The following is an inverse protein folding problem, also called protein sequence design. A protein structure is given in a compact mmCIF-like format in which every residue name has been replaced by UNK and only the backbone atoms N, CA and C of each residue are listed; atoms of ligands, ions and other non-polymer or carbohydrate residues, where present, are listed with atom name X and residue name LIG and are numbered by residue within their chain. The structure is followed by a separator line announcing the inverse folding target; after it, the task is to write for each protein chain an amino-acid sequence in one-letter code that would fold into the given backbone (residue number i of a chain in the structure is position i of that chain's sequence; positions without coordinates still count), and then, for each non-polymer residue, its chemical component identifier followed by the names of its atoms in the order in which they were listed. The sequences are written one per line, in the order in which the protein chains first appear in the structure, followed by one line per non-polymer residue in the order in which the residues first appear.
data_IF_891525278024
#
_entry.id   IF_891525278024
#
_cell.length_a   1.000
_cell.length_b   1.000
_cell.length_c   1.000
_cell.angle_alpha   90.00
_cell.angle_beta   90.00
_cell.angle_gamma   90.00
#
_symmetry.space_group_name_H-M   'P 1'
#
loop_
_entity.id
_entity.type
_entity.pdbx_description
1 polymer ?
#
# COMPACT_ATOMS: atom_id res chain seq x y z
N UNK A 1 -49.75 -11.37 -44.24
CA UNK A 1 -50.06 -10.75 -42.90
C UNK A 1 -49.22 -11.19 -42.15
N UNK A 2 -49.14 -12.67 -42.29
CA UNK A 2 -48.20 -13.47 -41.49
C UNK A 2 -46.71 -13.23 -41.55
N UNK A 3 -46.27 -13.10 -42.44
CA UNK A 3 -45.12 -12.79 -42.85
C UNK A 3 -44.34 -11.55 -42.40
N UNK A 4 -45.41 -10.21 -42.58
CA UNK A 4 -45.36 -9.23 -41.79
C UNK A 4 -45.07 -8.89 -40.87
N UNK A 5 -46.25 -10.13 -40.26
CA UNK A 5 -46.19 -9.71 -38.34
C UNK A 5 -44.80 -11.11 -38.10
N UNK A 6 -44.15 -11.91 -38.69
CA UNK A 6 -43.00 -12.73 -38.01
C UNK A 6 -41.70 -11.69 -38.21
N UNK A 7 -42.17 -11.27 -39.62
CA UNK A 7 -40.72 -10.11 -39.99
C UNK A 7 -39.99 -9.03 -38.84
N UNK A 8 -41.57 -8.34 -38.36
CA UNK A 8 -41.65 -7.33 -37.07
C UNK A 8 -41.38 -8.28 -35.89
N UNK A 9 -42.01 -9.65 -35.61
CA UNK A 9 -41.46 -9.95 -34.37
C UNK A 9 -40.12 -10.08 -34.25
N UNK A 10 -39.23 -10.89 -35.55
CA UNK A 10 -37.84 -10.67 -35.58
C UNK A 10 -37.13 -9.88 -35.64
N UNK A 11 -37.67 -8.69 -35.88
CA UNK A 11 -37.04 -7.62 -36.14
C UNK A 11 -36.87 -6.70 -34.45
N UNK A 12 -38.39 -7.07 -33.99
CA UNK A 12 -38.22 -7.13 -32.00
C UNK A 12 -38.00 -7.42 -31.73
N UNK A 13 -37.38 -9.08 -31.77
CA UNK A 13 -36.46 -9.36 -31.29
C UNK A 13 -34.56 -9.51 -31.02
N UNK A 14 -34.62 -9.67 -32.46
CA UNK A 14 -32.91 -9.23 -33.24
C UNK A 14 -32.72 -7.53 -31.87
N UNK A 15 -33.65 -6.57 -32.29
CA UNK A 15 -33.65 -5.31 -31.40
C UNK A 15 -33.40 -5.39 -29.89
N UNK A 16 -34.08 -6.30 -29.28
CA UNK A 16 -33.82 -6.64 -27.76
C UNK A 16 -32.64 -7.43 -27.66
N UNK A 17 -32.02 -8.11 -28.39
CA UNK A 17 -31.14 -8.76 -28.05
C UNK A 17 -29.75 -8.65 -28.60
N UNK A 18 -29.86 -8.30 -29.60
CA UNK A 18 -28.44 -7.97 -29.90
C UNK A 18 -27.82 -6.19 -30.55
N UNK A 19 -29.21 -5.67 -31.10
CA UNK A 19 -29.25 -4.26 -30.75
C UNK A 19 -29.40 -3.59 -29.60
N UNK A 20 -29.45 -4.16 -28.54
CA UNK A 20 -29.79 -3.56 -27.43
C UNK A 20 -28.49 -2.64 -26.15
N UNK A 21 -29.19 -1.82 -25.42
CA UNK A 21 -27.84 -1.53 -24.28
C UNK A 21 -27.46 -2.20 -23.97
N UNK A 22 -28.33 -3.65 -23.02
CA UNK A 22 -27.67 -4.76 -22.90
C UNK A 22 -26.16 -4.86 -23.33
N UNK A 23 -26.32 -5.01 -24.38
CA UNK A 23 -24.74 -5.78 -25.12
C UNK A 23 -24.14 -5.15 -25.43
N UNK A 24 -23.73 -3.67 -25.16
CA UNK A 24 -23.06 -2.90 -25.35
C UNK A 24 -22.19 -2.76 -23.47
N UNK A 25 -22.90 -2.73 -22.78
CA UNK A 25 -22.51 -2.81 -21.65
C UNK A 25 -21.89 -3.90 -21.40
N UNK A 26 -22.81 -5.52 -21.92
CA UNK A 26 -21.98 -6.82 -21.58
C UNK A 26 -20.52 -6.91 -22.11
N UNK A 27 -20.59 -5.87 -23.67
CA UNK A 27 -19.03 -6.04 -24.34
C UNK A 27 -18.60 -5.19 -23.58
N UNK A 28 -18.70 -4.23 -23.08
CA UNK A 28 -17.87 -3.39 -21.62
C UNK A 28 -16.96 -4.58 -20.98
N UNK A 29 -18.01 -4.92 -20.33
CA UNK A 29 -17.65 -5.63 -19.24
C UNK A 29 -16.68 -6.96 -19.39
N UNK A 30 -16.99 -7.63 -20.66
CA UNK A 30 -16.11 -8.51 -21.26
C UNK A 30 -14.96 -8.28 -22.05
N UNK A 31 -14.59 -6.08 -22.16
CA UNK A 31 -13.29 -6.10 -22.45
C UNK A 31 -12.46 -5.73 -21.09
N UNK A 32 -13.06 -5.36 -20.06
CA UNK A 32 -12.24 -5.44 -18.51
C UNK A 32 -11.74 -6.89 -18.45
N UNK A 33 -12.86 -7.93 -18.54
CA UNK A 33 -12.54 -9.14 -18.10
C UNK A 33 -11.13 -9.88 -18.96
N UNK A 34 -11.29 -9.21 -19.98
CA UNK A 34 -10.13 -9.43 -21.18
C UNK A 34 -9.28 -8.83 -21.29
N UNK A 35 -9.05 -7.97 -20.41
CA UNK A 35 -8.24 -7.00 -19.83
C UNK A 35 -7.58 -6.18 -21.19
N UNK A 36 -8.66 -6.07 -21.80
CA UNK A 36 -8.54 -4.77 -23.42
C UNK A 36 -8.72 -4.03 -23.17
N UNK A 37 -8.01 -2.71 -22.49
CA UNK A 37 -8.38 -1.51 -22.52
C UNK A 37 -8.77 -0.63 -23.52
N UNK A 38 -7.79 -0.43 -24.68
CA UNK A 38 -8.27 0.07 -25.73
C UNK A 38 -9.83 -0.46 -26.21
N UNK A 39 -10.40 -1.24 -26.31
CA UNK A 39 -11.31 -1.99 -26.42
C UNK A 39 -12.85 -1.25 -25.41
N UNK A 40 -12.58 -1.48 -23.82
CA UNK A 40 -13.00 -0.92 -22.80
C UNK A 40 -13.28 0.78 -23.27
N UNK A 41 -12.26 1.81 -23.62
CA UNK A 41 -12.15 2.70 -23.79
C UNK A 41 -12.65 3.08 -25.10
N UNK A 42 -12.63 2.76 -25.73
CA UNK A 42 -13.84 3.21 -27.11
C UNK A 42 -15.02 2.88 -27.58
N UNK A 43 -15.47 1.61 -26.54
CA UNK A 43 -17.02 1.04 -25.99
C UNK A 43 -17.80 2.72 -24.87
N UNK A 44 -16.67 2.94 -24.30
CA UNK A 44 -17.24 3.47 -23.27
C UNK A 44 -17.24 5.46 -24.10
N UNK A 45 -16.37 5.80 -24.91
CA UNK A 45 -16.15 6.76 -25.51
C UNK A 45 -15.57 7.29 -24.80
N UNK A 46 -14.84 7.63 -23.94
CA UNK A 46 -14.31 8.27 -22.93
C UNK A 46 -12.89 8.48 -23.19
N UNK A 47 -12.33 9.82 -22.48
CA UNK A 47 -11.68 10.32 -22.45
C UNK A 47 -10.85 10.23 -20.92
N UNK A 48 -9.49 9.74 -20.97
CA UNK A 48 -8.40 9.46 -20.30
C UNK A 48 -7.62 10.87 -19.88
N UNK A 49 -8.20 11.45 -18.52
CA UNK A 49 -7.38 12.55 -18.28
C UNK A 49 -5.78 12.43 -17.69
N UNK A 50 -5.44 13.45 -17.27
CA UNK A 50 -3.65 13.43 -17.13
C UNK A 50 -3.57 12.88 -16.18
N UNK A 51 -3.66 11.86 -16.11
CA UNK A 51 -3.12 10.35 -14.79
C UNK A 51 -3.15 9.27 -14.92
N UNK A 52 -2.44 8.80 -14.49
CA UNK A 52 -1.36 7.10 -15.09
C UNK A 52 -2.12 5.93 -15.27
N UNK A 53 -1.79 5.58 -16.39
CA UNK A 53 -2.80 4.84 -17.24
C UNK A 53 -2.20 3.00 -17.11
N UNK A 54 -1.31 2.84 -16.16
CA UNK A 54 -1.09 1.79 -15.73
C UNK A 54 -1.84 0.35 -15.48
N UNK A 55 -3.52 1.07 -14.68
CA UNK A 55 -4.28 0.18 -14.41
C UNK A 55 -5.45 -0.45 -16.02
N UNK A 56 -5.24 0.96 -16.51
CA UNK A 56 -6.03 0.56 -18.04
C UNK A 56 -5.81 -0.37 -19.14
N UNK A 57 -4.94 -1.15 -18.75
CA UNK A 57 -5.12 -2.71 -19.62
C UNK A 57 -4.44 -3.84 -19.06
N UNK A 58 -4.34 -5.10 -19.81
CA UNK A 58 -3.78 -6.31 -19.41
C UNK A 58 -4.15 -6.78 -17.83
N UNK A 59 -3.50 -7.44 -17.02
CA UNK A 59 -3.58 -8.17 -16.01
C UNK A 59 -3.92 -7.35 -15.03
N UNK A 60 -3.01 -5.70 -14.93
CA UNK A 60 -4.03 -5.36 -13.71
C UNK A 60 -5.82 -4.71 -14.06
N UNK A 61 -5.79 -4.76 -15.09
CA UNK A 61 -7.49 -4.48 -15.40
C UNK A 61 -8.25 -5.85 -15.38
N UNK A 62 -7.73 -6.62 -15.43
CA UNK A 62 -8.28 -8.17 -15.22
C UNK A 62 -8.57 -7.95 -13.92
N UNK A 63 -7.42 -7.52 -12.93
CA UNK A 63 -7.48 -7.90 -11.43
C UNK A 63 -8.88 -7.10 -11.16
N UNK A 64 -8.38 -5.91 -11.92
CA UNK A 64 -9.83 -4.65 -11.11
C UNK A 64 -11.29 -5.48 -11.48
N UNK A 65 -11.50 -6.31 -12.22
CA UNK A 65 -12.53 -7.06 -12.39
C UNK A 65 -12.80 -8.53 -12.10
N UNK A 66 -11.69 -9.02 -11.27
CA UNK A 66 -11.77 -10.69 -10.89
C UNK A 66 -12.69 -11.10 -9.69
N UNK A 67 -13.21 -9.83 -8.89
CA UNK A 67 -14.10 -10.18 -7.78
C UNK A 67 -15.24 -9.92 -8.02
N UNK A 68 -15.38 -9.46 -9.27
CA UNK A 68 -16.75 -9.29 -9.71
C UNK A 68 -17.90 -10.42 -10.01
N UNK A 69 -18.50 -11.00 -8.95
CA UNK A 69 -19.12 -12.06 -8.81
C UNK A 69 -20.75 -11.57 -9.35
N UNK A 70 -21.55 -13.03 -9.35
CA UNK A 70 -22.86 -12.95 -9.44
C UNK A 70 -23.53 -11.84 -10.41
N UNK A 71 -22.42 -11.21 -11.98
CA UNK A 71 -23.09 -10.15 -12.38
C UNK A 71 -24.66 -10.63 -13.48
N UNK A 72 -25.37 -9.26 -13.01
CA UNK A 72 -26.64 -9.28 -13.30
C UNK A 72 -26.53 -7.96 -14.12
N UNK A 73 -26.88 -7.91 -15.56
CA UNK A 73 -27.20 -6.61 -16.22
C UNK A 73 -29.16 -6.59 -16.45
N UNK A 74 -29.41 -5.21 -15.69
CA UNK A 74 -31.15 -5.28 -15.24
C UNK A 74 -31.25 -4.33 -16.61
N UNK A 75 -32.88 -4.40 -16.30
CA UNK A 75 -33.73 -4.08 -17.52
C UNK A 75 -33.03 -1.75 -17.87
N UNK A 76 -33.21 -1.72 -19.25
CA UNK A 76 -33.24 -0.33 -19.13
C UNK A 76 -34.43 0.62 -18.78
N UNK A 77 -33.79 1.42 -18.20
CA UNK A 77 -35.02 2.36 -17.11
C UNK A 77 -34.57 3.71 -18.61
N UNK A 78 -35.88 4.24 -19.22
CA UNK A 78 -36.01 5.19 -19.54
C UNK A 78 -35.78 6.35 -18.69
N UNK A 79 -34.37 7.24 -19.48
CA UNK A 79 -34.51 9.01 -18.86
C UNK A 79 -35.22 9.98 -19.70
N UNK A 80 -35.16 9.79 -20.81
CA UNK A 80 -35.87 10.41 -22.43
C UNK A 80 -35.98 9.41 -23.40
N UNK A 81 -36.20 10.13 -24.50
CA UNK A 81 -36.62 9.34 -25.49
C UNK A 81 -35.13 9.15 -26.10
N UNK A 82 -34.61 9.14 -26.20
CA UNK A 82 -33.06 8.56 -26.96
C UNK A 82 -32.33 8.30 -25.83
N UNK A 83 -32.56 8.21 -24.74
CA UNK A 83 -31.41 7.97 -23.36
C UNK A 83 -32.11 6.80 -22.57
N UNK A 84 -31.41 6.38 -22.14
CA UNK A 84 -31.59 5.29 -21.13
C UNK A 84 -30.91 4.65 -19.99
N UNK A 85 -30.70 4.42 -18.88
CA UNK A 85 -29.84 4.07 -17.33
C UNK A 85 -29.89 2.73 -17.66
N UNK A 86 -28.82 2.06 -17.69
CA UNK A 86 -28.97 0.10 -17.29
C UNK A 86 -28.06 0.09 -15.70
N UNK A 87 -28.96 -0.19 -15.06
CA UNK A 87 -28.48 -0.75 -13.89
C UNK A 87 -27.63 -2.09 -13.88
N UNK A 88 -26.41 -2.01 -13.57
CA UNK A 88 -25.88 -4.23 -13.21
C UNK A 88 -25.11 -3.79 -12.09
N UNK A 89 -25.77 -5.24 -11.06
CA UNK A 89 -25.88 -5.84 -10.27
C UNK A 89 -24.97 -6.72 -9.79
N UNK A 90 -23.91 -6.53 -9.03
CA UNK A 90 -22.85 -7.82 -8.96
C UNK A 90 -22.40 -7.52 -7.26
N UNK A 91 -21.98 -9.12 -7.30
CA UNK A 91 -21.26 -9.20 -5.80
C UNK A 91 -19.88 -8.75 -5.76
N UNK A 92 -19.40 -8.37 -4.47
CA UNK A 92 -17.91 -8.00 -4.04
C UNK A 92 -17.93 -8.62 -2.75
N UNK A 93 -17.09 -10.21 -2.36
CA UNK A 93 -17.12 -10.52 -0.97
C UNK A 93 -18.37 -10.68 -0.49
N UNK A 94 -19.38 -11.08 -1.04
CA UNK A 94 -20.60 -11.36 -0.57
C UNK A 94 -21.63 -9.37 -0.40
N UNK A 95 -21.09 -8.31 -0.79
CA UNK A 95 -22.00 -7.62 -0.85
C UNK A 95 -22.52 -7.32 -2.18
N UNK A 96 -23.58 -6.84 -2.24
CA UNK A 96 -24.50 -6.40 -3.38
C UNK A 96 -23.93 -4.73 -3.72
N UNK A 97 -23.61 -4.87 -4.90
CA UNK A 97 -23.27 -3.32 -5.40
C UNK A 97 -24.32 -2.96 -6.78
N UNK A 98 -24.32 -1.86 -7.21
CA UNK A 98 -24.48 -1.67 -8.46
C UNK A 98 -23.90 -0.36 -9.04
N UNK A 99 -24.21 -0.74 -10.08
CA UNK A 99 -23.07 0.68 -11.10
C UNK A 99 -24.08 0.75 -12.86
N UNK A 100 -24.36 2.01 -12.47
CA UNK A 100 -25.47 3.21 -13.81
C UNK A 100 -24.61 3.29 -14.68
N UNK A 101 -24.84 2.44 -16.03
CA UNK A 101 -24.61 3.09 -17.01
C UNK A 101 -25.29 3.70 -18.05
N UNK A 102 -24.96 5.30 -18.54
CA UNK A 102 -25.92 6.07 -19.27
C UNK A 102 -25.72 5.62 -20.99
N UNK A 103 -26.51 5.27 -21.77
CA UNK A 103 -26.69 4.89 -22.93
C UNK A 103 -27.55 5.69 -23.79
N UNK A 104 -26.91 6.25 -25.11
CA UNK A 104 -27.94 7.25 -25.96
C UNK A 104 -28.37 6.13 -27.60
N UNK A 105 -29.29 6.61 -28.04
CA UNK A 105 -29.39 6.36 -28.99
C UNK A 105 -28.45 7.17 -30.67
N UNK A 106 -27.19 6.01 -30.86
CA UNK A 106 -26.46 6.88 -31.73
C UNK A 106 -26.83 6.66 -32.98
N UNK A 107 -28.05 5.83 -33.15
CA UNK A 107 -28.38 5.92 -35.08
C UNK A 107 -29.42 4.69 -35.14
N UNK A 108 -29.60 4.66 -36.19
CA UNK A 108 -30.58 2.93 -36.83
C UNK A 108 -29.92 2.85 -37.93
N UNK A 109 -29.46 1.65 -38.20
CA UNK A 109 -28.78 0.61 -38.79
C UNK A 109 -30.08 0.08 -39.54
N UNK A 110 -29.52 -0.01 -40.92
CA UNK A 110 -30.79 -0.86 -41.57
C UNK A 110 -32.27 -0.48 -41.67
N UNK A 111 -32.09 0.86 -40.89
CA UNK A 111 -33.89 1.48 -40.72
C UNK A 111 -34.35 0.66 -39.58
N UNK A 112 -34.09 -0.17 -38.53
CA UNK A 112 -34.91 -1.22 -37.91
C UNK A 112 -34.03 -1.17 -37.25
N UNK A 113 -33.15 -1.18 -36.56
CA UNK A 113 -32.18 -1.70 -35.50
C UNK A 113 -31.50 0.22 -35.07
N UNK A 114 -32.34 -0.07 -33.76
CA UNK A 114 -31.20 1.08 -32.86
C UNK A 114 -29.92 0.62 -32.23
N UNK A 115 -29.28 1.68 -32.34
CA UNK A 115 -27.90 1.98 -32.19
C UNK A 115 -27.79 2.35 -30.88
N UNK A 116 -26.89 1.86 -29.70
CA UNK A 116 -26.82 2.20 -28.82
C UNK A 116 -25.27 2.69 -28.46
N UNK A 117 -25.02 4.08 -27.79
CA UNK A 117 -23.51 4.18 -27.53
C UNK A 117 -23.91 4.59 -25.74
N UNK A 118 -22.44 4.29 -25.54
CA UNK A 118 -22.17 4.95 -23.86
C UNK A 118 -22.42 6.16 -24.15
N UNK A 119 -22.71 7.22 -22.86
CA UNK A 119 -22.71 8.62 -22.94
C UNK A 119 -21.24 8.85 -22.78
N UNK A 120 -20.34 10.09 -23.79
CA UNK A 120 -19.04 10.19 -23.59
C UNK A 120 -18.87 10.50 -22.31
N UNK A 121 -17.75 10.34 -21.30
CA UNK A 121 -17.32 10.44 -20.08
C UNK A 121 -15.71 10.96 -20.08
N UNK A 122 -15.17 10.97 -18.94
CA UNK A 122 -13.96 11.05 -18.82
C UNK A 122 -14.08 10.34 -17.59
N UNK A 123 -12.52 9.51 -17.84
CA UNK A 123 -12.86 8.25 -16.72
C UNK A 123 -11.77 8.86 -15.03
N UNK A 124 -12.47 8.47 -14.60
CA UNK A 124 -12.29 8.57 -13.09
C UNK A 124 -10.61 8.47 -12.45
N UNK A 125 -10.44 9.02 -11.39
CA UNK A 125 -8.43 8.68 -11.10
C UNK A 125 -8.95 8.38 -9.65
N UNK A 126 -7.92 7.02 -9.40
CA UNK A 126 -7.83 6.47 -7.97
C UNK A 126 -6.53 7.01 -7.49
N UNK A 127 -6.21 7.92 -6.18
CA UNK A 127 -5.21 8.44 -5.54
C UNK A 127 -4.62 7.51 -4.49
N UNK A 128 -3.51 7.14 -4.93
CA UNK A 128 -2.71 6.14 -3.97
C UNK A 128 -1.42 7.09 -3.68
N UNK A 129 -1.10 6.99 -2.10
CA UNK A 129 0.44 7.21 -1.26
C UNK A 129 0.66 6.27 -1.12
N UNK A 130 2.36 6.53 -0.43
CA UNK A 130 2.81 5.84 0.30
C UNK A 130 3.93 5.99 1.21
N UNK A 131 4.06 5.65 2.58
CA UNK A 131 4.57 6.62 3.37
C UNK A 131 6.55 6.18 2.97
N UNK A 132 7.32 7.48 2.78
CA UNK A 132 8.96 7.04 2.57
C UNK A 132 9.02 6.23 1.93
N UNK A 133 8.64 5.49 0.72
CA UNK A 133 8.79 4.64 -0.90
C UNK A 133 8.49 5.70 -1.97
N UNK A 134 8.96 5.30 -2.84
CA UNK A 134 8.73 5.57 -4.06
C UNK A 134 7.73 4.56 -5.26
N UNK A 135 7.48 3.50 -4.93
CA UNK A 135 6.97 2.59 -5.42
C UNK A 135 5.65 1.85 -4.81
N UNK A 136 4.88 0.86 -5.46
CA UNK A 136 3.85 0.25 -4.82
C UNK A 136 3.12 -0.88 -5.93
N UNK A 137 2.93 -1.97 -5.54
CA UNK A 137 2.14 -2.96 -6.12
C UNK A 137 0.99 -2.45 -6.38
N UNK A 138 -0.06 -2.41 -7.19
CA UNK A 138 -1.18 -1.88 -7.39
C UNK A 138 -2.05 -3.04 -8.27
N UNK A 139 -3.21 -3.69 -8.07
CA UNK A 139 -3.43 -5.01 -8.65
C UNK A 139 -2.35 -5.73 -9.70
N UNK A 140 -1.50 -6.25 -8.53
CA UNK A 140 -0.51 -7.24 -9.28
C UNK A 140 0.60 -6.61 -9.79
N UNK A 141 0.60 -4.71 -10.21
CA UNK A 141 1.42 -3.86 -11.31
C UNK A 141 2.32 -3.66 -10.66
N UNK A 142 3.32 -3.46 -10.73
CA UNK A 142 4.48 -1.97 -10.03
C UNK A 142 4.36 -1.08 -10.64
N UNK A 143 3.72 -0.08 -9.77
CA UNK A 143 3.76 1.35 -10.28
C UNK A 143 4.93 2.49 -9.02
N UNK A 144 5.39 3.14 -10.37
CA UNK A 144 6.02 4.11 -9.16
C UNK A 144 5.51 5.38 -9.33
N UNK A 145 5.86 5.88 -8.10
CA UNK A 145 5.09 6.73 -7.11
C UNK A 145 6.26 7.96 -6.52
N UNK A 146 6.56 8.99 -7.66
CA UNK A 146 7.01 9.99 -7.03
C UNK A 146 6.76 10.78 -5.61
N UNK A 147 7.18 11.23 -4.70
CA UNK A 147 7.25 11.29 -3.96
C UNK A 147 6.16 11.17 -2.40
N UNK A 148 6.53 9.76 -3.32
CA UNK A 148 5.34 8.57 -2.16
C UNK A 148 3.97 8.96 -3.08
N UNK A 149 3.41 9.52 -4.30
CA UNK A 149 2.07 9.86 -4.37
C UNK A 149 2.35 9.31 -6.00
N UNK A 150 0.73 8.94 -6.27
CA UNK A 150 0.69 8.80 -7.49
C UNK A 150 -0.98 8.67 -7.98
N UNK A 151 -1.63 9.41 -8.92
CA UNK A 151 -3.16 9.68 -9.91
C UNK A 151 -3.05 8.29 -10.72
N UNK A 152 -4.18 7.40 -10.86
CA UNK A 152 -4.07 6.52 -11.78
C UNK A 152 -5.66 6.69 -12.47
N UNK A 153 -5.88 6.25 -13.79
CA UNK A 153 -7.08 6.46 -14.65
C UNK A 153 -7.23 4.78 -14.29
N UNK A 154 -8.64 5.04 -14.02
CA UNK A 154 -9.59 3.23 -13.94
C UNK A 154 -10.79 3.58 -14.37
N UNK A 155 -11.20 1.86 -14.75
CA UNK A 155 -12.17 2.02 -15.46
C UNK A 155 -13.74 1.73 -13.75
N UNK A 156 -14.67 1.78 -14.09
CA UNK A 156 -15.44 1.36 -13.49
C UNK A 156 -16.33 0.01 -14.05
N UNK A 157 -17.40 -0.74 -13.13
CA UNK A 157 -16.76 -0.75 -11.72
C UNK A 157 -15.49 -1.23 -12.10
N UNK A 158 -15.04 -1.29 -10.78
CA UNK A 158 -13.79 -2.29 -10.44
C UNK A 158 -13.11 -2.05 -8.63
N UNK A 159 -12.44 -3.18 -8.47
CA UNK A 159 -11.78 -3.68 -7.47
C UNK A 159 -10.54 -2.95 -7.73
N UNK A 160 -9.74 -2.12 -6.34
CA UNK A 160 -8.01 -2.01 -6.50
C UNK A 160 -7.76 -2.51 -5.14
N UNK A 161 -6.34 -3.12 -5.13
CA UNK A 161 -5.49 -3.41 -4.24
C UNK A 161 -4.30 -3.05 -4.41
N UNK A 162 -3.93 -2.38 -3.11
CA UNK A 162 -2.29 -1.51 -2.97
C UNK A 162 -1.77 -2.23 -2.12
N UNK A 163 -0.51 -2.57 -1.97
CA UNK A 163 0.72 -3.33 -1.34
C UNK A 163 1.71 -2.29 -1.50
N UNK A 164 2.72 -3.34 -0.43
CA UNK A 164 4.17 -2.81 -0.98
C UNK A 164 4.82 -3.58 -0.18
N UNK A 165 6.16 -4.09 -1.07
CA UNK A 165 6.90 -5.34 0.23
C UNK A 165 8.45 -5.18 -0.59
N UNK A 166 9.47 -4.66 0.31
CA UNK A 166 10.85 -5.30 0.26
C UNK A 166 11.06 -5.97 1.04
N UNK A 167 12.91 -5.79 0.89
CA UNK A 167 13.52 -6.92 1.96
C UNK A 167 13.18 -6.12 3.49
N UNK A 168 13.37 -4.53 3.73
CA UNK A 168 13.57 -4.05 4.72
C UNK A 168 12.37 -3.50 5.32
N UNK A 169 11.28 -3.25 4.28
CA UNK A 169 10.03 -2.37 4.47
C UNK A 169 9.17 -3.12 3.61
N UNK A 170 7.68 -2.78 4.43
CA UNK A 170 6.27 -3.58 3.80
C UNK A 170 5.24 -2.66 4.30
N UNK A 171 4.15 -2.45 3.49
CA UNK A 171 2.70 -1.92 4.09
C UNK A 171 1.99 -2.86 3.78
N UNK A 172 1.30 -3.50 4.69
CA UNK A 172 -0.30 -4.48 4.31
C UNK A 172 -0.71 -3.63 3.16
N UNK A 173 -2.21 -4.57 2.18
CA UNK A 173 -2.94 -4.43 1.62
C UNK A 173 -4.09 -3.33 1.89
N UNK A 174 -4.20 -2.57 1.17
CA UNK A 174 -5.42 -1.87 1.45
C UNK A 174 -6.32 -1.84 0.02
N UNK A 175 -7.41 -1.88 0.03
CA UNK A 175 -8.17 -2.37 -1.09
C UNK A 175 -9.47 -1.35 -0.84
N UNK A 176 -9.54 -0.81 -2.17
CA UNK A 176 -11.21 0.09 -2.52
C UNK A 176 -11.54 -0.59 -3.36
N UNK A 177 -13.34 -0.72 -3.64
CA UNK A 177 -13.80 -0.61 -4.46
C UNK A 177 -14.36 0.59 -5.20
N UNK A 178 -14.53 0.45 -6.56
CA UNK A 178 -15.56 1.57 -7.17
C UNK A 178 -16.41 1.69 -7.93
N UNK A 179 -17.30 1.80 -7.83
CA UNK A 179 -18.59 1.53 -8.35
C UNK A 179 -18.96 2.42 -9.51
N UNK A 180 -19.04 3.74 -9.21
CA UNK A 180 -19.45 4.85 -10.10
C UNK A 180 -18.07 6.20 -10.08
N UNK A 181 -17.98 6.58 -11.31
CA UNK A 181 -16.96 7.52 -11.36
C UNK A 181 -16.77 8.77 -10.26
N UNK A 182 -18.13 9.04 -9.81
CA UNK A 182 -18.33 10.29 -8.50
C UNK A 182 -17.29 9.81 -7.61
N UNK A 183 -17.33 8.00 -7.10
CA UNK A 183 -16.98 7.65 -6.13
C UNK A 183 -15.17 7.88 -6.27
N UNK A 184 -14.70 7.43 -7.23
CA UNK A 184 -13.16 7.23 -7.44
C UNK A 184 -12.42 8.41 -6.57
N UNK A 185 -12.92 9.51 -6.82
CA UNK A 185 -12.32 10.82 -5.89
C UNK A 185 -12.30 10.54 -4.60
N UNK A 186 -13.31 9.76 -3.98
CA UNK A 186 -13.12 9.14 -2.47
C UNK A 186 -12.18 7.96 -2.24
N UNK A 187 -12.23 7.19 -3.27
CA UNK A 187 -11.36 6.05 -2.75
C UNK A 187 -9.32 6.44 -2.94
N UNK A 188 -9.35 6.41 -1.59
CA UNK A 188 -7.75 6.71 -1.39
C UNK A 188 -6.95 5.73 -0.57
N UNK A 189 -5.73 5.09 -1.43
CA UNK A 189 -5.34 3.91 -1.03
C UNK A 189 -3.97 4.44 -0.17
N UNK A 190 -4.33 4.59 1.05
CA UNK A 190 -3.08 5.02 1.79
C UNK A 190 -2.26 3.76 2.61
N UNK A 191 -0.98 3.29 1.63
CA UNK A 191 -0.13 2.83 2.30
C UNK A 191 0.81 3.21 3.70
N UNK A 192 0.65 2.81 4.52
CA UNK A 192 1.59 2.82 5.81
C UNK A 192 2.51 1.93 5.43
N UNK A 193 4.06 2.46 5.23
CA UNK A 193 5.04 1.71 5.28
C UNK A 193 5.47 1.17 6.44
N UNK A 194 6.13 -0.19 6.81
CA UNK A 194 6.24 -0.17 8.65
C UNK A 194 7.61 -1.33 8.28
N UNK A 195 8.71 -0.87 9.44
CA UNK A 195 10.04 -1.93 9.16
C UNK A 195 9.19 -3.43 9.07
N UNK A 196 10.32 -3.99 8.64
CA UNK A 196 10.05 -6.22 8.29
C UNK A 196 10.91 -6.30 9.57
N UNK A 197 10.58 -7.65 10.00
CA UNK A 197 11.35 -8.50 10.99
C UNK A 197 13.21 -8.62 10.27
N UNK A 198 13.23 -8.92 9.35
CA UNK A 198 14.71 -8.31 8.97
C UNK A 198 15.18 -7.14 9.20
N UNK A 199 14.55 -6.33 9.01
CA UNK A 199 15.40 -4.69 9.69
C UNK A 199 15.53 -5.17 10.46
N UNK A 200 15.24 -5.39 11.47
CA UNK A 200 14.88 -4.81 13.11
C UNK A 200 15.52 -6.08 13.44
N UNK A 201 15.85 -7.02 12.93
CA UNK A 201 17.07 -7.89 13.35
C UNK A 201 18.82 -7.36 13.23
N UNK A 202 18.45 -7.06 11.72
CA UNK A 202 19.82 -6.69 11.15
C UNK A 202 20.43 -5.60 12.18
N UNK A 203 19.61 -4.16 12.68
CA UNK A 203 19.99 -3.29 13.66
C UNK A 203 19.95 -3.66 14.93
N UNK A 204 19.69 -4.48 15.27
CA UNK A 204 19.30 -5.57 16.56
C UNK A 204 20.80 -6.15 17.06
N UNK A 205 21.29 -6.78 15.90
CA UNK A 205 22.73 -7.25 15.72
C UNK A 205 23.62 -5.86 15.79
N UNK A 206 23.54 -5.00 14.90
CA UNK A 206 24.34 -3.84 15.39
C UNK A 206 24.66 -3.49 16.74
N UNK A 207 22.94 -2.78 16.89
CA UNK A 207 23.08 -2.14 18.48
C UNK A 207 23.97 -3.32 19.37
N UNK A 208 23.51 -4.57 20.16
CA UNK A 208 24.30 -5.69 20.31
C UNK A 208 25.77 -5.31 20.37
N UNK A 209 25.99 -5.82 19.08
CA UNK A 209 27.55 -5.51 18.83
C UNK A 209 28.62 -4.51 19.34
N UNK A 210 27.76 -2.91 19.19
CA UNK A 210 28.04 -1.76 19.46
C UNK A 210 28.22 -1.75 21.38
N UNK A 211 26.93 -2.39 21.52
CA UNK A 211 27.35 -2.68 23.71
C UNK A 211 28.07 -3.58 24.01
N UNK A 212 28.35 -4.66 23.30
CA UNK A 212 29.33 -5.57 23.41
C UNK A 212 30.76 -5.29 23.68
N UNK A 213 30.86 -4.64 22.54
CA UNK A 213 32.38 -3.75 22.36
C UNK A 213 32.59 -2.47 23.54
N UNK A 214 31.83 -1.72 23.99
CA UNK A 214 31.77 -1.05 25.19
C UNK A 214 31.62 -1.72 26.37
N UNK A 215 31.20 -3.02 26.77
CA UNK A 215 31.30 -3.89 27.68
C UNK A 215 32.89 -4.71 27.77
N UNK A 216 33.61 -4.91 26.35
CA UNK A 216 34.83 -5.42 26.39
C UNK A 216 35.48 -4.42 26.89
N UNK A 217 35.66 -3.37 27.02
CA UNK A 217 36.62 -2.09 27.88
C UNK A 217 36.55 -2.19 29.29
N UNK A 218 38.01 -2.57 29.57
CA UNK A 218 37.78 -2.52 31.48
C UNK A 218 38.56 -1.42 31.81
N UNK A 219 37.60 0.06 32.06
CA UNK A 219 37.72 1.04 32.18
C UNK A 219 36.30 1.84 32.81
N UNK A 220 35.95 2.39 33.88
CA UNK A 220 34.85 2.99 34.42
C UNK A 220 34.55 4.16 33.47
N UNK A 221 35.00 4.01 32.71
CA UNK A 221 33.76 5.25 31.71
C UNK A 221 34.81 4.94 29.95
N UNK A 222 34.27 3.96 29.20
CA UNK A 222 34.10 3.10 28.82
C UNK A 222 34.08 4.36 27.23
N UNK A 223 35.00 4.50 26.24
CA UNK A 223 35.20 5.58 25.32
C UNK A 223 34.00 5.23 24.18
N UNK A 224 32.79 6.55 23.61
CA UNK A 224 31.90 6.48 22.96
C UNK A 224 30.86 5.43 23.53
N UNK A 225 30.41 5.20 24.69
CA UNK A 225 29.71 4.19 24.97
C UNK A 225 28.49 4.44 26.48
N UNK A 226 27.29 4.62 26.13
CA UNK A 226 26.40 4.90 27.15
C UNK A 226 26.30 5.02 28.06
N UNK A 227 26.93 3.94 28.90
CA UNK A 227 27.37 3.97 30.58
C UNK A 227 28.16 4.13 31.07
N UNK A 228 28.75 4.67 32.06
CA UNK A 228 29.69 5.25 32.81
C UNK A 228 29.82 5.09 34.53
N UNK A 229 30.83 4.75 34.86
CA UNK A 229 30.63 5.27 36.62
C UNK A 229 31.63 5.97 36.99
N UNK A 230 31.08 6.63 37.82
CA UNK A 230 32.43 7.50 38.75
C UNK A 230 32.50 6.72 40.36
N UNK A 231 34.00 6.70 40.55
CA UNK A 231 34.42 6.35 41.22
C UNK A 231 35.51 6.79 42.21
N UNK A 232 36.07 6.49 43.22
CA UNK A 232 37.56 6.75 43.82
C UNK A 232 38.39 5.88 43.37
N UNK A 233 38.48 5.68 44.23
CA UNK A 233 39.49 3.72 43.59
C UNK A 233 38.97 2.48 43.85
N UNK A 234 39.82 1.97 42.32
CA UNK A 234 39.47 0.38 42.57
C UNK A 234 40.55 -0.02 41.95
N UNK A 235 40.31 -1.50 41.85
CA UNK A 235 41.45 -2.48 41.58
C UNK A 235 41.15 -2.51 39.77
N UNK A 236 41.99 -2.07 39.13
CA UNK A 236 41.87 -1.81 37.67
C UNK A 236 41.47 -3.14 36.66
N UNK A 237 42.03 -4.15 37.37
CA UNK A 237 41.86 -5.54 36.97
C UNK A 237 40.65 -6.15 36.99
N UNK A 238 39.92 -5.30 38.45
CA UNK A 238 38.69 -6.29 38.72
C UNK A 238 37.44 -5.29 37.86
N UNK A 239 37.58 -4.27 37.26
CA UNK A 239 36.40 -3.97 36.28
C UNK A 239 35.92 -4.76 34.93
N UNK A 240 35.16 -4.90 35.05
CA UNK A 240 34.11 -6.10 34.23
C UNK A 240 32.57 -5.43 34.23
N UNK A 241 32.37 -4.95 32.98
CA UNK A 241 30.80 -4.52 32.49
C UNK A 241 30.33 -5.68 31.57
N UNK A 242 29.00 -5.87 32.08
CA UNK A 242 28.22 -6.82 31.61
C UNK A 242 26.61 -6.04 30.75
N UNK A 243 26.19 -6.33 29.59
CA UNK A 243 25.12 -5.99 29.18
C UNK A 243 23.60 -6.84 29.65
N UNK A 244 22.99 -6.73 30.59
CA UNK A 244 22.01 -7.22 31.81
C UNK A 244 20.52 -7.22 30.99
N UNK A 245 20.39 -6.02 30.51
CA UNK A 245 19.14 -6.06 29.21
C UNK A 245 19.45 -4.90 28.45
N UNK A 246 19.14 -5.88 26.98
CA UNK A 246 19.33 -4.87 25.70
C UNK A 246 18.41 -4.03 25.21
N UNK A 247 18.29 -3.18 24.67
CA UNK A 247 17.30 -2.08 23.78
C UNK A 247 16.41 -3.25 23.03
N UNK A 248 15.05 -3.02 23.51
CA UNK A 248 14.69 -2.78 21.98
C UNK A 248 14.79 -2.60 20.64
N UNK A 249 14.78 -2.78 19.67
CA UNK A 249 14.75 -1.53 18.36
C UNK A 249 13.44 -1.76 17.93
N UNK A 250 12.66 -0.15 17.94
CA UNK A 250 11.86 0.03 17.28
C UNK A 250 12.37 1.57 16.10
N UNK A 251 12.02 0.99 15.14
CA UNK A 251 12.01 2.31 13.60
C UNK A 251 10.53 2.24 13.16
N UNK A 252 10.44 3.78 12.90
CA UNK A 252 8.97 4.50 12.41
C UNK A 252 9.42 5.63 11.46
N UNK A 253 8.38 5.69 10.40
CA UNK A 253 8.70 6.52 9.51
C UNK A 253 8.69 8.28 10.65
N UNK A 254 9.76 9.53 9.90
CA UNK A 254 9.46 10.75 10.31
C UNK A 254 9.93 11.41 9.51
N UNK A 255 9.36 12.38 8.78
CA UNK A 255 9.46 13.22 7.78
C UNK A 255 9.82 13.28 6.54
N UNK A 256 10.12 12.16 5.99
CA UNK A 256 10.05 11.01 4.62
C UNK A 256 11.36 10.41 4.68
N UNK A 257 11.73 9.91 5.95
CA UNK A 257 13.15 9.67 6.34
C UNK A 257 12.34 8.38 8.19
N UNK A 258 13.13 7.48 8.03
CA UNK A 258 13.41 6.32 8.69
C UNK A 258 13.75 6.48 9.91
N UNK A 259 13.28 6.80 11.62
CA UNK A 259 14.01 7.59 12.71
C UNK A 259 13.82 6.01 13.67
N UNK A 260 14.66 5.38 14.51
CA UNK A 260 14.79 4.82 15.65
C UNK A 260 14.62 5.25 16.54
N UNK A 261 13.51 4.83 17.74
CA UNK A 261 13.36 5.77 19.01
C UNK A 261 14.20 5.51 19.99
N UNK A 262 14.75 6.15 20.71
CA UNK A 262 15.61 6.18 21.48
C UNK A 262 15.74 4.95 22.08
N UNK A 263 16.65 4.68 22.74
CA UNK A 263 17.35 3.12 22.92
C UNK A 263 17.69 3.22 24.55
N UNK A 264 17.09 2.22 25.01
CA UNK A 264 17.38 2.00 26.97
C UNK A 264 17.28 0.87 27.17
N UNK A 265 18.44 0.57 27.76
CA UNK A 265 19.19 -1.08 28.55
C UNK A 265 19.53 -0.61 29.67
N UNK A 266 20.17 -1.74 29.70
CA UNK A 266 20.98 -2.04 31.76
C UNK A 266 21.92 -2.55 31.25
N UNK A 267 23.21 -1.73 32.13
CA UNK A 267 24.52 -2.27 31.88
C UNK A 267 24.85 -2.58 33.45
N UNK A 268 26.04 -3.38 33.75
CA UNK A 268 25.89 -4.14 35.33
C UNK A 268 27.61 -3.94 35.42
N UNK A 269 27.99 -3.01 36.29
CA UNK A 269 29.51 -2.91 36.51
C UNK A 269 29.47 -3.88 37.69
N UNK A 270 30.63 -5.28 37.72
CA UNK A 270 31.28 -5.52 38.53
C UNK A 270 32.71 -5.14 38.61
N UNK A 271 33.10 -4.52 40.10
CA UNK A 271 34.05 -3.75 39.96
C UNK A 271 34.80 -4.19 42.00
N UNK A 272 35.78 -4.22 42.38
CA UNK A 272 36.37 -3.71 43.84
C UNK A 272 36.75 -2.82 43.72
N UNK A 273 35.93 -1.75 44.77
CA UNK A 273 36.31 -0.53 45.45
C UNK A 273 37.26 -0.51 46.44
N UNK A 274 38.62 0.20 46.92
CA UNK A 274 39.06 0.24 47.87
C UNK A 274 38.76 1.53 48.58
N UNK A 275 38.31 1.62 49.85
CA UNK A 275 38.40 2.19 50.54
C UNK A 275 39.30 3.50 51.39
N UNK A 276 39.76 4.54 50.92
CA UNK A 276 40.18 5.63 50.89
C UNK A 276 40.77 6.09 52.30
N UNK A 277 40.30 5.39 53.53
CA UNK A 277 40.18 5.44 54.52
C UNK A 277 41.28 4.10 55.38
N UNK A 278 40.27 3.26 55.44
CA UNK A 278 40.86 2.07 55.47
C UNK A 278 41.46 0.80 54.81
N UNK A 279 41.61 1.28 53.41
CA UNK A 279 42.33 0.70 52.75
C UNK A 279 41.40 -1.09 52.17
N UNK A 280 40.28 -1.21 52.94
CA UNK A 280 39.80 -2.16 52.53
C UNK A 280 39.21 -2.64 51.32
N UNK A 281 39.29 -3.46 50.98
CA UNK A 281 38.96 -4.13 48.93
C UNK A 281 37.18 -4.36 49.05
N UNK A 282 36.44 -3.96 48.70
CA UNK A 282 34.95 -3.87 49.22
C UNK A 282 34.32 -4.40 47.44
N UNK A 283 33.82 -5.54 47.22
CA UNK A 283 33.00 -6.05 45.58
C UNK A 283 32.20 -5.39 45.95
N UNK A 284 32.38 -4.53 44.56
CA UNK A 284 30.51 -3.81 44.47
C UNK A 284 29.70 -4.17 42.99
N UNK A 285 28.71 -4.27 43.18
CA UNK A 285 27.83 -4.92 41.77
C UNK A 285 26.78 -3.60 41.74
N UNK A 286 27.11 -3.18 40.15
CA UNK A 286 26.09 -2.06 40.26
C UNK A 286 25.67 -2.07 39.04
N UNK A 287 24.03 -1.95 38.97
CA UNK A 287 23.53 -1.81 37.96
C UNK A 287 23.09 0.01 37.38
N UNK A 288 23.44 0.19 36.12
CA UNK A 288 22.80 1.33 35.40
C UNK A 288 22.20 1.21 34.04
N UNK A 289 20.68 1.76 34.34
CA UNK A 289 20.11 2.24 32.95
C UNK A 289 21.26 3.72 32.27
N UNK A 290 21.19 3.28 31.01
CA UNK A 290 21.58 4.17 30.14
C UNK A 290 21.22 4.38 28.92
N UNK A 291 20.97 5.54 27.98
CA UNK A 291 19.98 5.48 26.69
C UNK A 291 20.67 6.28 25.70
N UNK A 292 20.58 5.53 24.89
CA UNK A 292 21.24 6.24 23.64
C UNK A 292 20.19 6.51 22.58
N UNK A 293 20.76 7.30 21.47
CA UNK A 293 20.39 7.41 19.96
C UNK A 293 21.01 7.06 18.77
N UNK A 294 20.42 6.98 17.54
CA UNK A 294 21.35 6.38 16.59
C UNK A 294 20.75 7.06 15.58
N UNK A 295 21.67 7.11 14.45
CA UNK A 295 21.32 7.35 13.03
C UNK A 295 21.26 6.29 12.07
N UNK A 296 19.97 5.82 11.40
CA UNK A 296 19.95 4.96 10.80
C UNK A 296 20.18 4.99 9.12
N UNK A 297 21.14 4.63 8.34
CA UNK A 297 21.05 4.71 6.95
C UNK A 297 20.90 2.97 6.14
N UNK A 298 19.50 3.35 5.61
CA UNK A 298 19.21 1.97 4.78
C UNK A 298 19.07 2.22 3.19
N UNK A 299 19.94 1.32 2.72
CA UNK A 299 19.65 1.58 1.22
C UNK A 299 19.72 0.42 0.64
N UNK A 300 19.66 0.24 -0.69
CA UNK A 300 19.30 -1.11 -1.39
C UNK A 300 20.51 -2.15 -0.95
N UNK A 301 20.00 -3.07 0.29
CA UNK A 301 21.11 -4.61 0.56
C UNK A 301 21.80 -4.33 1.69
N UNK A 302 21.78 -3.02 2.45
CA UNK A 302 22.50 -2.30 3.59
C UNK A 302 22.16 -1.84 4.24
N UNK A 303 22.49 -2.23 5.63
CA UNK A 303 21.70 -1.29 6.50
C UNK A 303 22.90 -0.90 7.67
N UNK A 304 22.77 0.20 8.07
CA UNK A 304 24.42 1.21 8.59
C UNK A 304 23.52 1.78 9.76
N UNK A 305 24.01 1.22 11.23
CA UNK A 305 23.53 2.33 12.24
C UNK A 305 24.73 2.80 12.85
N UNK A 306 24.53 4.33 13.04
CA UNK A 306 25.69 5.02 13.90
C UNK A 306 25.17 5.54 15.59
N UNK A 307 25.80 4.85 16.37
CA UNK A 307 25.50 5.35 18.06
C UNK A 307 25.58 6.63 18.00
N UNK A 308 24.47 6.93 18.61
CA UNK A 308 24.83 8.94 19.44
C UNK A 308 24.69 8.92 20.39
N UNK A 309 26.19 8.82 20.91
CA UNK A 309 25.90 8.65 22.67
C UNK A 309 26.55 10.86 23.29
N UNK A 310 25.70 10.83 23.54
CA UNK A 310 26.00 12.04 25.13
C UNK A 310 25.91 12.29 25.73
N UNK A 311 27.15 13.08 26.16
CA UNK A 311 28.46 12.62 27.82
C UNK A 311 27.80 13.92 28.65
#
# INVERSE_FOLDING_TARGET
MLAIAAAVLTVVLVNANVYSPQHQVRAYIDALRDGDGAKALGLLHATVPDANAALLDGPALKQSVAELEELEIGEPVEIDSNRVELPVRYTIDGTEHTTSFELEKSGTSWLFFNQWAFVPTTLPTLDISVVNEDEASLNGTRVALPDGKGEFSVFVPGTFEAHYTSQFFAAPAVESVVTEPAEAAEARLSLSTQATPKLVEEVTAQVRGFLDGCAEQKVLQPAGCPFSQAMNRVQDDSINWDIVDYPEVTIEPSNGTWIMKPLSGTAKLNVVEIDLFTGQAVPRELEQDFTFTGSLAVNDGNVTLTPVVEY
#
